data_IF_647717377966
#
_entry.id   IF_647717377966
#
_cell.length_a   1.000
_cell.length_b   1.000
_cell.length_c   1.000
_cell.angle_alpha   90.00
_cell.angle_beta   90.00
_cell.angle_gamma   90.00
#
_symmetry.space_group_name_H-M   'P 1'
#
loop_
_entity.id
_entity.type
_entity.pdbx_description
1 polymer ?
#
# COMPACT_ATOMS: atom_id res chain seq x y z
N UNK A 1 -21.56 -11.97 -11.91
CA UNK A 1 -20.13 -11.66 -12.48
C UNK A 1 -19.39 -11.68 -11.48
N UNK A 2 -18.32 -12.40 -11.54
CA UNK A 2 -16.82 -12.35 -10.66
C UNK A 2 -16.01 -11.69 -11.65
N UNK A 3 -15.73 -10.40 -10.90
CA UNK A 3 -14.48 -9.40 -11.70
C UNK A 3 -13.28 -10.34 -11.54
N UNK A 4 -12.96 -10.64 -12.94
CA UNK A 4 -11.58 -11.78 -13.10
C UNK A 4 -10.27 -11.16 -11.93
N UNK A 5 -10.25 -10.86 -11.18
CA UNK A 5 -8.70 -10.69 -10.29
C UNK A 5 -7.22 -11.32 -10.70
N UNK A 6 -7.85 -11.23 -12.18
CA UNK A 6 -6.28 -12.07 -12.88
C UNK A 6 -5.24 -10.76 -13.53
N UNK A 7 -5.29 -9.67 -13.14
CA UNK A 7 -4.21 -8.60 -13.22
C UNK A 7 -3.81 -7.76 -12.79
N UNK A 8 -3.35 -7.52 -11.54
CA UNK A 8 -2.73 -5.86 -11.14
C UNK A 8 -1.70 -6.43 -10.17
N UNK A 9 -0.48 -7.23 -10.53
CA UNK A 9 0.70 -7.49 -9.24
C UNK A 9 1.65 -6.03 -10.28
N UNK A 10 2.02 -5.72 -11.48
CA UNK A 10 2.40 -4.94 -11.69
C UNK A 10 1.75 -3.01 -11.12
N UNK A 11 0.42 -3.21 -11.32
CA UNK A 11 -0.54 -1.93 -10.85
C UNK A 11 0.22 -1.82 -9.43
N UNK A 12 -0.17 -3.20 -8.29
CA UNK A 12 -0.47 -2.75 -7.05
C UNK A 12 1.21 -2.24 -6.61
N UNK A 13 2.21 -2.64 -7.23
CA UNK A 13 3.75 -2.36 -7.46
C UNK A 13 4.19 -1.26 -7.47
N UNK A 14 3.86 -0.27 -8.30
CA UNK A 14 4.01 1.12 -8.58
C UNK A 14 3.67 1.68 -7.42
N UNK A 15 2.00 1.17 -7.15
CA UNK A 15 1.57 2.16 -6.07
C UNK A 15 2.02 1.84 -4.62
N UNK A 16 2.50 0.73 -4.51
CA UNK A 16 3.68 0.19 -3.16
C UNK A 16 4.51 1.14 -3.44
N UNK A 17 5.35 1.07 -4.16
CA UNK A 17 6.52 2.00 -4.39
C UNK A 17 6.34 3.25 -4.21
N UNK A 18 4.58 4.39 -4.79
CA UNK A 18 5.04 5.30 -4.41
C UNK A 18 4.55 5.39 -2.92
N UNK A 19 3.83 4.48 -2.10
CA UNK A 19 3.52 4.66 -0.45
C UNK A 19 4.75 5.16 -0.44
N UNK A 20 5.53 3.82 -0.41
CA UNK A 20 6.97 3.73 0.51
C UNK A 20 8.04 4.93 0.33
N UNK A 21 8.03 5.69 -1.12
CA UNK A 21 8.41 6.83 -1.48
C UNK A 21 7.86 8.06 -0.72
N UNK A 22 6.72 8.27 -0.66
CA UNK A 22 6.15 9.28 -0.34
C UNK A 22 6.20 9.06 2.21
N UNK A 23 5.89 8.27 2.12
CA UNK A 23 5.85 7.72 3.55
C UNK A 23 7.36 7.49 4.16
N UNK A 24 7.76 7.06 3.78
CA UNK A 24 9.46 6.26 4.12
C UNK A 24 9.16 5.02 4.75
N UNK A 25 8.22 4.62 4.70
CA UNK A 25 8.06 2.97 5.14
C UNK A 25 8.62 1.88 3.84
N UNK A 26 9.08 0.42 4.78
CA UNK A 26 9.53 -0.54 3.71
C UNK A 26 8.15 -0.71 2.64
N UNK A 27 9.16 -1.11 1.42
CA UNK A 27 7.66 -1.27 0.58
C UNK A 27 6.84 -2.98 0.26
N UNK A 28 7.99 -3.91 1.30
CA UNK A 28 6.77 -4.71 1.66
C UNK A 28 5.41 -3.97 2.59
N UNK A 29 6.01 -3.26 3.35
CA UNK A 29 5.11 -2.61 4.06
C UNK A 29 3.46 -1.99 3.68
N UNK A 30 4.50 -0.85 2.62
CA UNK A 30 3.65 -0.80 1.51
C UNK A 30 2.47 -1.77 0.79
N UNK A 31 2.89 -2.91 0.26
CA UNK A 31 2.08 -3.88 0.03
C UNK A 31 1.18 -4.43 0.71
N UNK A 32 1.62 -4.95 2.29
CA UNK A 32 0.67 -5.44 3.19
C UNK A 32 -0.49 -4.69 3.96
N UNK A 33 -0.15 -3.28 3.31
CA UNK A 33 -1.58 -2.38 3.66
C UNK A 33 -2.04 -1.71 2.22
N UNK A 34 -1.52 -2.24 1.43
CA UNK A 34 -2.44 -2.23 -0.25
C UNK A 34 -3.22 -3.13 -0.46
N UNK A 35 -2.83 -5.01 0.45
CA UNK A 35 -3.59 -5.88 0.41
C UNK A 35 -4.68 -5.67 1.74
N UNK A 36 -4.40 -5.14 2.53
CA UNK A 36 -5.45 -5.03 3.18
C UNK A 36 -6.24 -4.03 3.75
N UNK A 37 -5.75 -2.93 2.66
CA UNK A 37 -6.96 -1.72 3.03
C UNK A 37 -7.89 -1.53 1.18
N UNK A 38 -6.98 -2.23 0.51
CA UNK A 38 -7.45 -1.90 -0.85
C UNK A 38 -6.44 -0.57 -1.47
N UNK A 39 -7.18 -0.12 -2.67
CA UNK A 39 -6.28 0.87 -3.30
C UNK A 39 -6.66 2.50 -3.15
N UNK A 40 -7.53 2.69 -1.34
CA UNK A 40 -8.14 3.81 -1.22
C UNK A 40 -6.78 4.92 -0.84
N UNK A 41 -5.91 5.93 -1.63
CA UNK A 41 -4.51 6.68 -0.94
C UNK A 41 -4.68 6.59 0.30
N UNK A 42 -5.78 7.90 0.76
CA UNK A 42 -5.67 8.47 2.05
C UNK A 42 -6.36 7.66 3.15
N UNK A 43 -6.84 6.38 2.75
CA UNK A 43 -6.40 5.52 3.92
C UNK A 43 -5.01 4.87 4.12
N UNK A 44 -4.28 4.48 3.22
CA UNK A 44 -3.14 4.56 2.71
C UNK A 44 -1.97 5.07 3.51
N UNK A 45 -2.09 6.40 2.98
CA UNK A 45 -0.99 7.77 3.77
C UNK A 45 -1.22 8.17 4.96
N UNK A 46 -2.54 7.53 5.58
CA UNK A 46 -2.55 7.53 7.24
C UNK A 46 -2.10 6.37 8.02
N UNK A 47 -2.26 4.91 7.53
CA UNK A 47 -1.84 3.81 7.87
C UNK A 47 -0.28 3.95 7.68
N UNK A 48 0.12 4.20 6.76
CA UNK A 48 1.84 4.56 5.95
C UNK A 48 2.34 5.19 7.18
N UNK A 49 1.70 6.41 7.57
CA UNK A 49 2.38 7.69 8.12
C UNK A 49 2.43 6.95 9.86
N UNK A 50 0.99 6.04 10.47
CA UNK A 50 1.17 5.71 11.58
C UNK A 50 2.36 4.54 11.88
N UNK A 51 2.81 3.89 10.90
CA UNK A 51 3.37 2.77 10.62
C UNK A 51 4.70 2.88 11.21
N UNK A 52 5.22 4.34 10.46
CA UNK A 52 6.60 4.98 10.31
C UNK A 52 6.74 5.39 12.07
N UNK A 53 5.61 6.31 12.20
CA UNK A 53 5.61 6.76 13.52
C UNK A 53 5.33 5.87 15.08
N UNK A 54 5.24 4.30 14.45
CA UNK A 54 4.79 3.71 15.64
C UNK A 54 5.75 2.46 15.70
N UNK A 55 6.64 2.68 15.59
CA UNK A 55 7.88 0.90 15.73
C UNK A 55 8.66 2.24 16.75
N UNK A 56 8.87 1.30 18.31
CA UNK A 56 9.77 1.97 19.08
C UNK A 56 11.28 2.33 18.45
#
# INVERSE_FOLDING_TARGET
MVDDQGKLPAATDGLARRLATETGIAEAQARELIDFLGLNWASLLREARMLKNGKP
#
